data_IF_923770379741
#
_entry.id   IF_923770379741
#
_cell.length_a   1.000
_cell.length_b   1.000
_cell.length_c   1.000
_cell.angle_alpha   90.00
_cell.angle_beta   90.00
_cell.angle_gamma   90.00
#
_symmetry.space_group_name_H-M   'P 1'
#
loop_
_entity.id
_entity.type
_entity.pdbx_description
1 polymer ?
#
# COMPACT_ATOMS: atom_id res chain seq x y z
N UNK A 1 7.34 3.69 -30.81
CA UNK A 1 5.66 3.95 -30.21
C UNK A 1 5.22 5.21 -30.88
N UNK A 2 4.44 5.51 -31.38
CA UNK A 2 3.64 6.80 -31.44
C UNK A 2 3.43 7.85 -30.39
N UNK A 3 4.03 9.13 -30.42
CA UNK A 3 4.35 9.75 -28.98
C UNK A 3 3.02 10.25 -28.66
N UNK A 4 2.47 10.06 -27.81
CA UNK A 4 1.16 10.72 -27.37
C UNK A 4 1.61 12.15 -26.97
N UNK A 5 0.47 12.77 -27.33
CA UNK A 5 0.30 14.37 -27.14
C UNK A 5 -0.79 14.83 -26.11
N UNK A 6 -0.64 15.76 -25.21
CA UNK A 6 -1.18 15.81 -24.44
C UNK A 6 -2.22 17.67 -25.01
N UNK A 7 -3.18 17.33 -25.44
CA UNK A 7 -3.92 18.86 -25.52
C UNK A 7 -5.53 18.64 -24.75
N UNK A 8 -5.68 20.02 -24.90
CA UNK A 8 -7.56 20.44 -24.21
C UNK A 8 -8.71 20.61 -24.96
N UNK A 9 -9.48 20.18 -24.79
CA UNK A 9 -10.99 20.35 -24.57
C UNK A 9 -11.94 21.24 -24.21
N UNK A 10 -11.91 22.70 -24.30
CA UNK A 10 -12.72 23.59 -23.50
C UNK A 10 -14.52 23.65 -23.40
N UNK A 11 -14.99 23.37 -22.38
CA UNK A 11 -16.83 23.75 -22.42
C UNK A 11 -16.78 24.97 -21.26
N UNK A 12 -17.82 25.18 -21.55
CA UNK A 12 -18.76 26.19 -20.47
C UNK A 12 -20.19 25.38 -19.66
N UNK A 13 -19.92 25.35 -18.68
CA UNK A 13 -20.77 24.87 -17.90
C UNK A 13 -21.51 26.14 -16.74
N UNK A 14 -22.81 25.56 -16.09
CA UNK A 14 -23.52 26.83 -15.45
C UNK A 14 -23.72 25.88 -14.15
N UNK A 15 -22.95 25.85 -13.05
CA UNK A 15 -23.55 24.81 -12.27
C UNK A 15 -22.62 24.44 -10.62
N UNK A 16 -22.38 24.08 -10.01
CA UNK A 16 -21.50 23.63 -8.77
C UNK A 16 -20.06 23.00 -9.37
N UNK A 17 -18.74 23.76 -9.15
CA UNK A 17 -17.42 23.16 -9.65
C UNK A 17 -17.56 21.69 -9.08
N UNK A 18 -17.36 21.36 -7.73
CA UNK A 18 -17.24 20.33 -6.94
C UNK A 18 -18.16 19.39 -7.88
N UNK A 19 -20.00 19.29 -7.94
CA UNK A 19 -20.38 18.46 -8.19
C UNK A 19 -20.00 18.25 -9.93
N UNK A 20 -19.53 19.23 -10.84
CA UNK A 20 -19.42 19.14 -11.86
C UNK A 20 -18.14 18.13 -12.53
N UNK A 21 -17.04 18.18 -11.01
CA UNK A 21 -15.77 17.32 -11.21
C UNK A 21 -15.91 15.60 -10.50
N UNK A 22 -16.62 15.74 -9.75
CA UNK A 22 -17.00 14.83 -9.32
C UNK A 22 -17.68 14.07 -10.34
N UNK A 23 -18.62 14.57 -10.99
CA UNK A 23 -19.40 13.92 -12.16
C UNK A 23 -18.77 13.43 -13.37
N UNK A 24 -17.58 14.24 -13.38
CA UNK A 24 -16.69 14.03 -14.85
C UNK A 24 -15.74 12.90 -14.30
N UNK A 25 -15.09 12.99 -13.29
CA UNK A 25 -14.51 11.82 -12.73
C UNK A 25 -15.35 10.37 -12.67
N UNK A 26 -16.03 10.70 -12.15
CA UNK A 26 -17.16 9.22 -11.46
C UNK A 26 -17.11 8.98 -13.34
N UNK A 27 -17.71 9.65 -14.59
CA UNK A 27 -17.86 9.03 -15.79
C UNK A 27 -16.59 9.00 -16.40
N UNK A 28 -15.35 9.35 -16.33
CA UNK A 28 -14.45 9.01 -16.86
C UNK A 28 -13.57 7.74 -16.29
N UNK A 29 -13.93 7.56 -14.70
CA UNK A 29 -13.79 6.35 -14.36
C UNK A 29 -15.01 4.94 -14.81
N UNK A 30 -16.09 5.25 -14.88
CA UNK A 30 -17.16 4.31 -15.17
C UNK A 30 -16.56 4.00 -16.21
N UNK A 31 -16.48 4.63 -17.66
CA UNK A 31 -15.85 4.28 -18.56
C UNK A 31 -14.27 3.83 -19.08
N UNK A 32 -13.60 4.06 -18.14
CA UNK A 32 -12.06 3.67 -18.20
C UNK A 32 -11.60 4.38 -18.57
N UNK A 33 -11.87 5.60 -19.19
CA UNK A 33 -10.94 6.68 -20.09
C UNK A 33 -10.08 7.58 -19.48
N UNK A 34 -9.59 6.70 -18.05
CA UNK A 34 -8.73 7.87 -17.50
C UNK A 34 -7.13 7.51 -17.96
N UNK A 35 -6.61 6.92 -19.12
CA UNK A 35 -5.51 6.73 -20.10
C UNK A 35 -5.25 7.90 -21.04
N UNK A 36 -6.47 8.23 -21.44
CA UNK A 36 -7.15 9.28 -22.33
C UNK A 36 -7.71 10.78 -21.52
N UNK A 37 -8.50 10.52 -21.14
CA UNK A 37 -8.48 11.67 -20.02
C UNK A 37 -7.88 11.86 -18.59
N UNK A 38 -6.54 12.15 -18.66
CA UNK A 38 -5.76 11.86 -17.33
C UNK A 38 -5.88 13.39 -15.94
N UNK A 39 -6.75 14.27 -16.92
CA UNK A 39 -7.46 15.42 -15.90
C UNK A 39 -8.13 16.26 -16.18
N UNK A 40 -8.88 17.07 -15.18
CA UNK A 40 -9.06 18.22 -15.47
C UNK A 40 -9.30 19.62 -14.84
N UNK A 41 -9.41 20.47 -16.00
CA UNK A 41 -8.77 22.11 -15.25
C UNK A 41 -10.73 22.82 -15.13
N UNK A 42 -10.74 23.87 -13.89
CA UNK A 42 -11.54 24.77 -14.07
C UNK A 42 -10.94 25.88 -14.13
N UNK A 43 -11.63 26.97 -14.45
CA UNK A 43 -11.68 28.75 -14.66
C UNK A 43 -10.88 29.13 -13.14
N UNK A 44 -10.05 29.84 -13.27
CA UNK A 44 -9.29 30.32 -12.04
C UNK A 44 -10.49 31.88 -11.34
N UNK A 45 -10.45 31.36 -9.99
CA UNK A 45 -11.68 32.22 -9.22
C UNK A 45 -12.53 32.00 -9.35
N UNK A 46 -13.41 30.76 -9.85
CA UNK A 46 -14.90 30.23 -9.05
C UNK A 46 -15.00 29.72 -8.15
N UNK A 47 -15.81 30.42 -7.42
CA UNK A 47 -16.23 30.44 -6.69
C UNK A 47 -17.25 29.27 -6.50
N UNK A 48 -17.36 28.15 -4.78
CA UNK A 48 -18.85 27.20 -5.32
C UNK A 48 -19.66 27.53 -4.95
N UNK A 49 -19.99 28.88 -4.68
CA UNK A 49 -21.47 29.19 -4.71
C UNK A 49 -22.16 29.58 -5.58
N UNK A 50 -21.12 30.13 -6.68
CA UNK A 50 -21.44 31.01 -7.82
C UNK A 50 -22.32 30.57 -9.16
N UNK A 51 -23.97 31.23 -9.25
CA UNK A 51 -24.36 30.02 -10.12
C UNK A 51 -24.24 30.78 -11.75
N UNK A 52 -23.12 31.61 -11.83
CA UNK A 52 -22.41 32.24 -12.97
C UNK A 52 -21.54 30.98 -14.07
N UNK A 53 -21.89 30.98 -15.13
CA UNK A 53 -21.26 30.05 -16.07
C UNK A 53 -19.91 30.34 -15.90
N UNK A 54 -19.06 29.02 -15.86
CA UNK A 54 -17.29 29.32 -15.76
C UNK A 54 -17.03 27.97 -16.86
N UNK A 55 -15.67 28.30 -17.10
CA UNK A 55 -14.93 27.23 -18.57
C UNK A 55 -14.30 26.11 -16.96
N UNK A 56 -14.43 24.75 -18.30
CA UNK A 56 -13.59 23.55 -17.70
C UNK A 56 -13.15 22.99 -18.48
N UNK A 57 -12.15 22.60 -18.59
CA UNK A 57 -11.06 22.13 -19.69
C UNK A 57 -10.77 20.33 -19.46
N UNK A 58 -11.19 19.65 -20.25
CA UNK A 58 -10.76 18.20 -20.31
C UNK A 58 -9.12 18.35 -21.03
N UNK A 59 -8.04 17.20 -20.46
CA UNK A 59 -7.39 16.87 -21.02
C UNK A 59 -7.29 15.95 -21.86
N UNK A 60 -7.31 15.52 -22.92
CA UNK A 60 -7.14 14.59 -24.27
C UNK A 60 -5.71 14.00 -24.24
N UNK A 61 -5.35 13.04 -24.38
CA UNK A 61 -3.86 12.47 -24.60
C UNK A 61 -4.27 11.28 -26.18
N UNK A 62 -3.28 12.04 -26.73
CA UNK A 62 -3.85 11.10 -28.71
C UNK A 62 -2.83 11.72 -29.42
N UNK A 63 -2.90 10.64 -30.57
CA UNK A 63 -1.41 10.35 -31.35
C UNK A 63 -1.74 11.45 -32.20
N UNK A 64 -3.03 12.40 -32.54
CA UNK A 64 -2.60 13.67 -33.56
C UNK A 64 -3.61 14.68 -32.02
N UNK A 65 -3.24 16.07 -32.04
CA UNK A 65 -4.27 16.98 -31.76
C UNK A 65 -5.75 16.99 -32.31
N UNK A 66 -6.58 17.34 -31.82
CA UNK A 66 -8.06 17.31 -32.32
C UNK A 66 -8.35 16.11 -32.68
N UNK A 67 -7.56 14.99 -32.80
CA UNK A 67 -8.18 13.85 -32.51
C UNK A 67 -8.90 12.83 -31.64
N UNK A 68 -9.96 13.08 -31.53
CA UNK A 68 -10.89 12.49 -30.42
C UNK A 68 -10.46 10.92 -30.45
N UNK A 69 -9.93 10.34 -29.06
CA UNK A 69 -9.79 8.69 -29.03
C UNK A 69 -10.70 8.05 -29.58
N UNK A 70 -10.87 6.65 -29.88
CA UNK A 70 -11.87 5.95 -30.23
C UNK A 70 -12.70 5.17 -28.59
N UNK A 71 -12.16 5.64 -27.62
CA UNK A 71 -12.27 5.08 -26.21
C UNK A 71 -13.36 5.90 -26.01
N UNK A 72 -13.08 7.54 -26.23
CA UNK A 72 -14.15 9.06 -25.72
C UNK A 72 -14.97 8.83 -26.25
N UNK A 73 -14.95 8.79 -27.65
CA UNK A 73 -15.97 8.75 -28.54
C UNK A 73 -17.39 7.48 -28.12
N UNK A 74 -16.56 6.22 -28.16
CA UNK A 74 -17.78 5.32 -27.75
C UNK A 74 -18.50 5.28 -26.30
N UNK A 75 -17.59 6.01 -25.30
CA UNK A 75 -18.47 5.95 -23.89
C UNK A 75 -19.27 7.16 -24.32
N UNK A 76 -19.46 7.95 -24.97
CA UNK A 76 -20.73 9.12 -25.17
C UNK A 76 -20.61 10.01 -24.07
N UNK A 77 -19.06 10.10 -23.94
CA UNK A 77 -18.78 10.89 -22.75
C UNK A 77 -19.04 12.23 -23.11
N UNK A 78 -18.50 12.86 -24.06
CA UNK A 78 -18.51 14.12 -24.99
C UNK A 78 -19.94 14.60 -25.30
N UNK A 79 -21.33 13.90 -25.34
CA UNK A 79 -22.64 14.31 -24.94
C UNK A 79 -23.19 14.29 -24.04
N UNK A 80 -22.71 13.79 -22.53
CA UNK A 80 -23.21 14.88 -21.77
C UNK A 80 -23.67 15.87 -21.74
N UNK A 81 -24.68 16.66 -20.80
CA UNK A 81 -25.45 18.03 -20.35
C UNK A 81 -23.90 19.09 -20.66
N UNK A 82 -22.84 18.49 -19.90
CA UNK A 82 -22.29 19.36 -19.47
C UNK A 82 -21.31 19.96 -20.51
N UNK A 83 -20.99 19.14 -21.68
CA UNK A 83 -20.18 19.46 -22.96
C UNK A 83 -20.93 19.61 -24.19
N UNK A 84 -21.87 20.40 -23.78
CA UNK A 84 -22.95 20.92 -25.04
C UNK A 84 -22.32 22.44 -25.59
N UNK A 85 -21.56 22.77 -24.74
CA UNK A 85 -21.10 24.52 -25.10
C UNK A 85 -19.93 24.47 -25.45
N UNK A 86 -18.91 24.06 -26.29
CA UNK A 86 -17.79 23.61 -26.14
C UNK A 86 -17.05 25.56 -26.85
N UNK A 87 -15.78 25.38 -26.23
CA UNK A 87 -14.97 26.68 -26.22
C UNK A 87 -14.56 26.73 -27.50
N UNK A 88 -14.67 28.01 -28.86
CA UNK A 88 -13.92 28.28 -30.17
C UNK A 88 -12.18 28.50 -29.36
N UNK A 89 -11.69 27.77 -30.35
CA UNK A 89 -10.01 28.42 -30.22
C UNK A 89 -10.02 29.85 -30.72
N UNK A 90 -9.18 30.69 -30.04
CA UNK A 90 -9.13 32.56 -30.32
C UNK A 90 -8.29 32.64 -31.40
N UNK A 91 -7.45 31.93 -31.87
CA UNK A 91 -6.25 31.93 -32.58
C UNK A 91 -6.44 31.54 -33.96
N UNK A 92 -7.49 30.23 -34.51
CA UNK A 92 -7.98 29.37 -35.60
C UNK A 92 -9.55 29.19 -34.92
N UNK A 93 -10.55 29.61 -35.67
CA UNK A 93 -12.33 29.51 -35.31
C UNK A 93 -12.38 27.98 -35.87
N UNK A 94 -11.36 26.87 -36.74
CA UNK A 94 -11.60 25.49 -37.20
C UNK A 94 -10.94 24.67 -35.99
N UNK A 95 -10.70 25.23 -35.26
CA UNK A 95 -9.32 24.57 -34.36
C UNK A 95 -10.44 24.31 -32.86
N UNK A 96 -10.46 23.24 -32.78
CA UNK A 96 -11.33 22.80 -31.23
C UNK A 96 -10.25 22.42 -30.29
N UNK A 97 -8.85 21.98 -30.22
CA UNK A 97 -7.70 21.62 -29.49
C UNK A 97 -6.89 23.08 -29.05
N UNK A 98 -7.13 22.99 -27.66
CA UNK A 98 -5.98 23.81 -27.21
C UNK A 98 -4.85 23.29 -26.51
N UNK A 99 -4.09 23.96 -26.46
CA UNK A 99 -2.60 23.55 -25.79
C UNK A 99 -2.75 24.13 -24.48
N UNK A 100 -1.51 23.59 -23.67
CA UNK A 100 -1.46 24.12 -21.96
C UNK A 100 -1.41 25.63 -22.32
N UNK A 101 -0.47 26.06 -22.71
CA UNK A 101 -0.27 27.62 -22.91
C UNK A 101 -1.25 28.55 -23.16
N UNK A 102 -2.15 28.29 -24.01
CA UNK A 102 -3.71 29.00 -24.47
C UNK A 102 -4.26 29.52 -23.46
N UNK A 103 -4.56 28.26 -22.28
CA UNK A 103 -5.19 27.83 -21.27
C UNK A 103 -4.59 28.20 -20.12
N UNK A 104 -3.56 28.36 -19.60
CA UNK A 104 -2.49 28.24 -18.65
C UNK A 104 -3.19 30.01 -17.83
N UNK A 105 -3.39 30.87 -18.44
CA UNK A 105 -3.89 32.04 -17.94
C UNK A 105 -5.13 32.58 -17.23
N UNK A 106 -5.84 30.81 -17.92
CA UNK A 106 -7.87 31.04 -17.46
C UNK A 106 -7.72 29.91 -16.65
N UNK A 107 -6.39 29.37 -16.53
CA UNK A 107 -7.34 27.62 -15.64
C UNK A 107 -6.37 27.61 -14.21
N UNK A 108 -7.44 27.53 -12.87
CA UNK A 108 -6.73 27.07 -11.61
C UNK A 108 -5.90 25.66 -11.70
N UNK A 109 -5.73 25.00 -10.51
CA UNK A 109 -5.50 24.03 -9.79
C UNK A 109 -6.01 22.31 -10.93
N UNK A 110 -4.95 21.98 -11.27
CA UNK A 110 -5.02 20.42 -11.91
C UNK A 110 -5.98 19.96 -11.24
N UNK A 111 -7.27 19.30 -11.37
CA UNK A 111 -8.07 18.17 -10.71
C UNK A 111 -7.36 16.85 -11.21
N UNK A 112 -6.67 16.04 -10.17
CA UNK A 112 -6.46 14.64 -10.43
C UNK A 112 -7.82 14.56 -10.28
N UNK A 113 -8.33 13.42 -11.20
CA UNK A 113 -9.01 12.16 -11.00
C UNK A 113 -9.05 11.70 -9.89
N UNK A 114 -7.70 11.25 -9.32
CA UNK A 114 -7.97 10.68 -8.22
C UNK A 114 -7.93 10.84 -7.03
N UNK A 115 -8.02 11.80 -6.68
CA UNK A 115 -7.77 12.45 -5.45
C UNK A 115 -8.65 12.39 -4.07
N UNK A 116 -9.58 12.41 -4.09
CA UNK A 116 -10.45 12.71 -3.29
C UNK A 116 -11.35 11.61 -1.76
N UNK A 117 -10.50 11.01 -1.10
CA UNK A 117 -10.58 11.14 0.29
C UNK A 117 -10.06 11.11 1.05
N UNK A 118 -10.07 11.21 2.87
CA UNK A 118 -10.28 11.56 4.08
C UNK A 118 -9.55 10.67 4.96
N UNK A 119 -8.26 10.77 6.33
CA UNK A 119 -8.24 10.12 7.50
C UNK A 119 -7.95 10.42 8.69
N UNK A 120 -7.87 9.85 9.83
CA UNK A 120 -7.93 9.72 11.77
C UNK A 120 -6.76 9.40 12.24
N UNK A 121 -6.07 10.19 13.52
CA UNK A 121 -4.54 9.43 14.32
C UNK A 121 -5.04 9.08 15.92
N UNK A 122 -3.91 8.35 16.22
CA UNK A 122 -4.19 7.82 17.48
C UNK A 122 -2.89 7.67 18.20
N UNK A 123 -2.92 7.70 19.93
CA UNK A 123 -1.36 7.72 20.43
C UNK A 123 -1.04 7.08 21.86
N UNK A 124 0.24 6.24 22.37
CA UNK A 124 0.27 5.68 24.00
C UNK A 124 1.36 6.47 24.70
N UNK A 125 1.59 5.83 26.27
CA UNK A 125 2.27 6.08 26.75
C UNK A 125 3.52 4.88 28.11
N UNK A 126 4.16 5.13 28.33
CA UNK A 126 5.81 4.10 28.47
C UNK A 126 5.50 3.35 29.74
N UNK A 127 6.54 1.99 29.53
CA UNK A 127 6.94 0.70 30.04
C UNK A 127 7.92 0.66 31.16
N UNK A 128 8.08 -0.41 31.35
CA UNK A 128 8.85 -1.32 32.23
C UNK A 128 8.53 -2.94 31.47
N UNK A 129 9.84 -3.79 32.16
CA UNK A 129 10.15 -5.24 30.81
C UNK A 129 9.07 -6.06 31.64
N UNK A 130 8.70 -7.33 30.73
CA UNK A 130 7.97 -8.43 30.76
C UNK A 130 8.35 -9.65 29.57
N UNK A 131 8.28 -10.94 29.67
CA UNK A 131 8.88 -12.02 28.68
C UNK A 131 7.53 -12.43 28.36
N UNK A 132 7.61 -11.83 26.41
CA UNK A 132 6.34 -11.96 25.59
C UNK A 132 5.96 -13.29 25.84
N UNK A 133 6.80 -14.62 26.04
CA UNK A 133 6.14 -16.25 25.92
C UNK A 133 5.89 -16.29 27.37
N UNK A 134 5.59 -15.90 28.29
CA UNK A 134 4.87 -16.28 29.79
C UNK A 134 3.63 -16.32 29.94
N UNK A 135 2.64 -16.90 29.56
CA UNK A 135 1.06 -17.07 29.19
C UNK A 135 0.47 -16.98 30.99
N UNK A 136 0.60 -15.95 31.87
CA UNK A 136 -0.24 -15.99 32.92
C UNK A 136 -1.99 -15.51 32.54
N UNK A 137 -2.71 -15.88 32.62
CA UNK A 137 -3.99 -17.26 32.15
C UNK A 137 -4.86 -15.51 32.89
N UNK A 138 -4.73 -14.29 32.17
CA UNK A 138 -5.24 -13.53 33.07
C UNK A 138 -7.09 -13.08 31.77
N UNK A 139 -7.45 -14.11 32.20
CA UNK A 139 -9.10 -14.21 31.87
C UNK A 139 -9.53 -12.72 32.10
N UNK A 140 -10.37 -12.21 31.42
CA UNK A 140 -11.59 -11.17 31.74
C UNK A 140 -11.09 -9.73 30.64
N UNK A 141 -11.21 -9.79 30.24
CA UNK A 141 -11.94 -8.55 28.88
C UNK A 141 -12.75 -9.72 27.76
N UNK A 142 -13.31 -10.29 27.56
CA UNK A 142 -13.80 -10.98 26.78
C UNK A 142 -15.10 -9.69 26.99
N UNK A 143 -15.18 -8.26 25.62
CA UNK A 143 -16.30 -8.22 24.75
C UNK A 143 -15.20 -7.65 23.56
N UNK A 144 -16.20 -7.96 22.75
CA UNK A 144 -15.35 -7.80 20.83
C UNK A 144 -14.45 -8.56 20.72
N UNK A 145 -14.13 -9.68 20.71
CA UNK A 145 -13.46 -10.43 19.89
C UNK A 145 -14.41 -12.17 19.98
N UNK A 146 -15.53 -12.02 19.95
CA UNK A 146 -15.64 -13.45 19.71
C UNK A 146 -16.36 -13.92 18.06
N UNK A 147 -15.19 -15.08 17.94
CA UNK A 147 -16.13 -16.06 17.36
C UNK A 147 -16.14 -15.91 16.06
N UNK A 148 -16.57 -15.30 15.01
CA UNK A 148 -16.73 -14.76 13.99
C UNK A 148 -15.81 -15.38 12.73
N UNK A 149 -14.05 -15.99 12.95
CA UNK A 149 -13.23 -16.12 12.27
C UNK A 149 -13.70 -17.14 11.20
N UNK A 150 -14.65 -17.49 10.64
CA UNK A 150 -15.06 -18.83 9.55
C UNK A 150 -15.30 -17.29 8.56
N UNK A 151 -16.26 -16.12 8.63
CA UNK A 151 -17.11 -15.64 7.52
C UNK A 151 -15.85 -14.68 7.49
N UNK A 152 -15.23 -13.94 7.96
CA UNK A 152 -14.70 -13.03 7.72
C UNK A 152 -13.21 -13.37 6.44
N UNK A 153 -12.82 -14.92 6.81
CA UNK A 153 -11.41 -15.06 5.80
C UNK A 153 -12.16 -15.15 4.50
N UNK A 154 -13.46 -15.69 4.40
CA UNK A 154 -13.98 -15.57 3.13
C UNK A 154 -14.12 -14.21 2.57
N UNK A 155 -14.13 -13.27 3.26
CA UNK A 155 -14.07 -11.75 2.05
C UNK A 155 -12.57 -11.38 1.45
N UNK A 156 -11.40 -11.62 2.67
CA UNK A 156 -10.05 -11.66 2.05
C UNK A 156 -9.75 -12.49 0.84
N UNK A 157 -10.51 -14.11 1.04
CA UNK A 157 -10.49 -14.75 0.03
C UNK A 157 -10.82 -14.02 -1.59
N UNK A 158 -11.88 -13.85 -1.72
CA UNK A 158 -12.80 -13.05 -2.47
C UNK A 158 -11.73 -12.21 -2.73
N UNK A 159 -11.20 -11.39 -2.16
CA UNK A 159 -10.81 -9.92 -2.92
C UNK A 159 -9.44 -10.71 -3.48
N UNK A 160 -9.04 -11.29 -2.89
CA UNK A 160 -7.74 -12.04 -3.64
C UNK A 160 -7.75 -12.64 -4.81
N UNK A 161 -9.17 -13.64 -5.36
CA UNK A 161 -9.53 -14.15 -5.94
C UNK A 161 -9.66 -13.03 -7.46
N UNK A 162 -10.53 -11.90 -6.91
CA UNK A 162 -10.70 -10.39 -7.84
C UNK A 162 -9.38 -10.45 -8.04
N UNK A 163 -8.80 -9.92 -7.60
CA UNK A 163 -7.41 -9.19 -7.49
C UNK A 163 -6.62 -10.18 -8.08
N UNK A 164 -6.31 -11.50 -8.27
CA UNK A 164 -5.56 -12.58 -9.30
C UNK A 164 -6.82 -12.60 -10.54
N UNK A 165 -7.59 -12.25 -10.77
CA UNK A 165 -8.24 -12.50 -12.36
C UNK A 165 -8.13 -11.14 -12.86
N UNK A 166 -7.75 -10.22 -12.01
CA UNK A 166 -7.45 -8.30 -12.65
C UNK A 166 -5.72 -8.64 -12.60
N UNK A 167 -4.96 -9.34 -12.04
CA UNK A 167 -3.42 -9.27 -12.62
C UNK A 167 -3.02 -7.81 -12.21
N UNK A 168 -3.09 -6.66 -12.03
CA UNK A 168 -2.77 -5.06 -11.70
C UNK A 168 -3.61 -4.34 -11.72
N UNK A 169 -2.84 -3.15 -10.97
CA UNK A 169 -4.36 -2.09 -10.87
C UNK A 169 -4.02 -0.62 -9.97
N UNK A 170 -4.80 0.22 -9.80
CA UNK A 170 -4.39 1.55 -9.44
C UNK A 170 -4.53 1.34 -7.85
N UNK A 171 -4.32 2.16 -6.85
CA UNK A 171 -4.39 2.37 -5.54
C UNK A 171 -6.14 2.35 -5.29
N UNK A 172 -6.80 3.46 -5.97
CA UNK A 172 -8.23 3.23 -6.11
C UNK A 172 -8.95 2.30 -6.38
N UNK A 173 -8.84 1.41 -7.16
CA UNK A 173 -9.28 -0.41 -7.33
C UNK A 173 -9.14 -0.57 -6.60
N UNK A 174 -8.03 -1.07 -5.84
CA UNK A 174 -8.03 -1.71 -4.70
C UNK A 174 -8.68 -1.16 -3.46
N UNK A 175 -9.16 -0.01 -3.39
CA UNK A 175 -9.86 0.57 -1.86
C UNK A 175 -11.06 0.35 -2.52
N UNK A 176 -11.57 0.49 -3.96
CA UNK A 176 -12.71 0.48 -4.23
C UNK A 176 -13.31 -1.22 -3.89
N UNK A 177 -12.21 -1.91 -4.38
CA UNK A 177 -12.49 -3.40 -3.84
C UNK A 177 -12.83 -3.97 -2.83
N UNK A 178 -12.18 -2.89 -1.98
CA UNK A 178 -12.76 -2.94 -0.36
C UNK A 178 -13.56 -3.01 -0.03
N UNK A 179 -13.95 -1.92 -0.26
CA UNK A 179 -15.16 -1.43 -0.35
C UNK A 179 -16.23 -2.14 -0.62
N UNK A 180 -16.45 -2.49 -1.31
CA UNK A 180 -17.18 -3.30 -2.23
C UNK A 180 -17.26 -4.97 -1.24
N UNK A 181 -16.23 -5.12 -0.73
CA UNK A 181 -16.58 -6.32 -0.05
C UNK A 181 -16.69 -6.01 1.43
N UNK A 182 -16.92 -4.92 2.07
CA UNK A 182 -17.27 -4.01 3.45
C UNK A 182 -15.70 -4.44 4.00
N UNK A 183 -14.58 -4.41 3.56
CA UNK A 183 -13.45 -4.19 4.47
C UNK A 183 -12.92 -2.95 4.63
N UNK A 184 -12.83 -3.20 5.80
CA UNK A 184 -11.85 -2.23 6.52
C UNK A 184 -10.32 -1.72 6.36
N UNK A 185 -9.94 -0.58 6.41
CA UNK A 185 -8.42 -0.51 6.52
C UNK A 185 -7.71 -0.90 5.45
N UNK A 186 -7.97 -0.51 4.08
CA UNK A 186 -7.63 -0.89 2.95
C UNK A 186 -5.81 -0.78 2.80
N UNK A 187 -5.17 -0.07 3.23
CA UNK A 187 -3.87 0.23 3.49
C UNK A 187 -3.23 -1.09 4.31
N UNK A 188 -3.79 -1.37 5.59
CA UNK A 188 -3.38 -2.93 6.15
C UNK A 188 -3.58 -4.12 5.48
N UNK A 189 -4.82 -3.49 5.06
CA UNK A 189 -5.01 -4.80 3.79
C UNK A 189 -4.05 -5.33 2.75
N UNK A 190 -3.42 -4.47 1.89
CA UNK A 190 -2.53 -4.43 1.41
C UNK A 190 -0.98 -4.58 1.65
N UNK A 191 -0.58 -4.11 2.85
CA UNK A 191 0.51 -4.30 3.27
C UNK A 191 0.47 -5.89 3.64
N UNK A 192 -0.74 -6.87 4.27
CA UNK A 192 -0.72 -7.87 4.52
C UNK A 192 -0.70 -8.97 3.53
N UNK A 193 -1.46 -8.44 2.30
CA UNK A 193 -0.94 -9.25 0.91
C UNK A 193 0.30 -9.21 0.66
N UNK A 194 1.02 -7.84 0.73
CA UNK A 194 2.66 -7.82 0.44
C UNK A 194 3.14 -9.05 1.18
N UNK A 195 3.47 -8.71 2.69
CA UNK A 195 3.89 -9.66 3.59
C UNK A 195 3.69 -11.17 3.14
N UNK A 196 2.82 -11.36 2.61
CA UNK A 196 2.20 -12.87 2.54
C UNK A 196 2.70 -13.17 0.72
N UNK A 197 3.03 -12.17 0.04
CA UNK A 197 4.07 -12.26 -1.59
C UNK A 197 2.73 -12.66 -2.47
N UNK A 198 1.39 -11.74 -2.38
CA UNK A 198 0.47 -11.91 -3.13
C UNK A 198 0.02 -11.35 -4.05
N UNK A 199 0.93 -9.75 -3.71
CA UNK A 199 1.25 -8.36 -4.61
C UNK A 199 2.78 -7.82 -4.24
N UNK A 200 2.37 -7.23 -5.11
CA UNK A 200 3.29 -6.01 -4.89
C UNK A 200 2.90 -4.03 -5.16
N UNK A 201 3.55 -3.25 -4.58
CA UNK A 201 2.93 -1.93 -4.79
C UNK A 201 4.37 -1.25 -5.94
N UNK A 202 3.81 -0.29 -6.42
CA UNK A 202 4.72 0.43 -7.05
C UNK A 202 5.67 1.24 -6.12
N UNK A 203 6.81 1.68 -6.65
CA UNK A 203 7.44 2.78 -5.17
C UNK A 203 6.45 3.88 -5.16
N UNK A 204 5.92 4.47 -5.88
CA UNK A 204 5.04 5.37 -4.93
C UNK A 204 3.41 5.40 -4.41
N UNK A 205 3.30 3.95 -4.88
CA UNK A 205 2.15 3.31 -4.03
C UNK A 205 0.88 3.60 -4.87
N UNK A 206 1.02 3.98 -5.91
CA UNK A 206 0.09 4.08 -6.87
C UNK A 206 -0.75 3.33 -7.48
N UNK A 207 -0.04 2.04 -7.49
CA UNK A 207 -0.15 0.77 -8.27
C UNK A 207 0.04 -0.21 -7.56
N UNK A 208 -1.02 -1.72 -7.98
CA UNK A 208 -0.60 -2.90 -7.39
C UNK A 208 -0.12 -3.60 -8.59
N UNK A 209 0.47 -4.79 -8.16
CA UNK A 209 0.52 -5.85 -9.47
C UNK A 209 0.24 -7.32 -8.41
N UNK A 210 -0.27 -8.03 -8.84
CA UNK A 210 -0.16 -9.87 -8.60
C UNK A 210 1.51 -10.43 -8.64
N UNK A 211 1.76 -10.73 -7.70
CA UNK A 211 2.60 -11.49 -7.66
C UNK A 211 2.63 -13.17 -8.52
N UNK A 212 3.05 -13.31 -9.58
CA UNK A 212 2.88 -14.92 -10.53
C UNK A 212 2.46 -16.33 -9.27
N UNK A 213 1.74 -16.70 -9.46
CA UNK A 213 1.68 -18.23 -8.55
C UNK A 213 2.67 -18.89 -8.10
N UNK A 214 3.34 -18.76 -6.81
CA UNK A 214 4.90 -19.90 -6.93
C UNK A 214 4.21 -20.53 -5.50
N UNK A 215 5.17 -21.29 -5.68
CA UNK A 215 5.48 -22.64 -4.25
C UNK A 215 6.53 -22.41 -3.37
N UNK A 216 6.32 -21.58 -1.92
CA UNK A 216 7.15 -21.24 -1.46
C UNK A 216 7.76 -22.40 -0.59
N UNK A 217 8.59 -23.05 0.07
CA UNK A 217 9.06 -23.61 0.71
C UNK A 217 9.16 -23.13 2.34
N UNK A 218 8.45 -24.22 3.14
CA UNK A 218 8.76 -23.65 4.64
C UNK A 218 9.71 -24.68 5.08
N UNK A 219 9.18 -26.08 4.88
CA UNK A 219 10.02 -27.02 5.71
C UNK A 219 10.14 -28.63 4.97
N UNK A 220 10.73 -29.39 4.96
CA UNK A 220 11.54 -30.29 4.30
C UNK A 220 9.80 -31.24 3.41
N UNK A 221 9.66 -30.83 2.57
CA UNK A 221 8.29 -31.24 1.63
C UNK A 221 7.00 -30.62 1.85
N UNK A 222 6.88 -29.41 2.51
CA UNK A 222 5.67 -28.43 3.29
C UNK A 222 6.31 -27.41 2.42
N UNK A 223 4.83 -26.57 1.23
CA UNK A 223 5.59 -25.25 0.98
C UNK A 223 3.82 -24.50 1.23
N UNK A 224 3.96 -23.56 0.87
CA UNK A 224 2.70 -22.40 1.05
C UNK A 224 2.64 -21.92 -0.17
N UNK A 225 1.73 -21.39 -0.96
CA UNK A 225 1.01 -21.10 -1.99
C UNK A 225 0.88 -19.20 -1.96
N UNK A 226 1.62 -19.18 -2.50
CA UNK A 226 1.65 -17.34 -2.70
C UNK A 226 1.63 -16.75 -4.18
N UNK A 227 1.17 -15.74 -4.07
CA UNK A 227 1.28 -14.86 -5.55
C UNK A 227 -0.66 -15.06 -5.78
N UNK A 228 -0.79 -15.25 -7.46
CA UNK A 228 -2.14 -15.51 -8.28
C UNK A 228 -2.54 -16.56 -7.40
N UNK A 229 -3.98 -16.41 -7.27
CA UNK A 229 -4.61 -17.53 -6.91
C UNK A 229 -6.56 -17.78 -7.51
N UNK A 230 -6.59 -18.76 -8.04
CA UNK A 230 -8.34 -19.28 -8.48
C UNK A 230 -8.32 -20.87 -7.67
N UNK A 231 -9.87 -20.34 -7.34
CA UNK A 231 -10.21 -21.67 -7.22
C UNK A 231 -10.35 -22.62 -7.90
N UNK A 232 -9.72 -22.72 -8.91
CA UNK A 232 -9.85 -23.90 -10.03
C UNK A 232 -8.15 -24.19 -10.04
N UNK A 233 -7.36 -23.68 -9.53
CA UNK A 233 -5.82 -23.61 -9.06
C UNK A 233 -5.89 -24.30 -8.09
N UNK A 234 -6.68 -23.88 -6.78
CA UNK A 234 -6.33 -24.71 -5.42
C UNK A 234 -7.04 -26.15 -5.76
N UNK A 235 -8.50 -26.27 -6.19
CA UNK A 235 -9.14 -27.22 -6.61
C UNK A 235 -8.03 -28.77 -7.39
N UNK A 236 -7.48 -28.15 -8.49
CA UNK A 236 -6.33 -29.11 -8.90
C UNK A 236 -5.47 -29.43 -8.01
N UNK A 237 -4.58 -28.34 -6.90
CA UNK A 237 -3.34 -28.95 -6.02
C UNK A 237 -4.01 -30.24 -5.27
N UNK A 238 -5.12 -29.88 -4.79
CA UNK A 238 -6.10 -30.98 -4.01
C UNK A 238 -5.82 -32.27 -4.45
N UNK A 239 -6.03 -32.45 -5.74
CA UNK A 239 -5.70 -33.81 -6.71
C UNK A 239 -4.36 -34.00 -6.82
N UNK A 240 -3.55 -33.88 -6.51
CA UNK A 240 -1.92 -33.69 -6.54
C UNK A 240 -0.89 -33.94 -5.46
N UNK A 241 -1.62 -33.28 -4.12
CA UNK A 241 -0.83 -32.98 -3.16
C UNK A 241 -1.85 -32.74 -2.18
N UNK A 242 -1.16 -33.64 -0.36
CA UNK A 242 -2.04 -32.95 0.40
C UNK A 242 -2.21 -31.29 0.92
N UNK A 243 -3.28 -30.49 0.39
CA UNK A 243 -3.67 -29.09 1.01
C UNK A 243 -4.36 -29.16 2.47
N UNK A 244 -3.94 -28.28 3.02
CA UNK A 244 -4.63 -27.62 4.15
C UNK A 244 -4.55 -26.03 3.76
N UNK A 245 -5.71 -25.76 4.10
CA UNK A 245 -6.22 -24.41 4.23
C UNK A 245 -6.06 -23.71 5.74
N UNK A 246 -5.39 -22.88 6.00
CA UNK A 246 -5.02 -22.59 7.66
C UNK A 246 -5.63 -20.84 7.56
N UNK A 247 -7.00 -20.52 8.53
CA UNK A 247 -7.47 -19.38 8.28
C UNK A 247 -6.69 -18.55 9.13
N UNK A 248 -6.61 -17.18 8.13
CA UNK A 248 -5.49 -16.31 9.61
C UNK A 248 -6.66 -14.67 9.61
N UNK A 249 -6.12 -13.75 10.43
CA UNK A 249 -7.12 -12.58 11.12
C UNK A 249 -6.86 -11.90 10.33
N UNK A 250 -7.99 -11.52 9.52
CA UNK A 250 -8.06 -10.48 8.71
C UNK A 250 -7.49 -10.17 7.62
N UNK A 251 -7.36 -11.52 6.82
CA UNK A 251 -6.45 -12.13 5.53
C UNK A 251 -7.00 -13.34 5.16
N UNK A 252 -6.43 -13.40 3.65
CA UNK A 252 -7.08 -14.71 3.39
C UNK A 252 -6.74 -16.15 3.93
N UNK A 253 -7.09 -17.16 3.31
CA UNK A 253 -6.49 -18.60 3.74
C UNK A 253 -5.19 -18.49 3.61
N UNK A 254 -4.38 -19.10 4.61
CA UNK A 254 -2.59 -19.36 4.11
C UNK A 254 -3.49 -20.87 3.76
N UNK A 255 -2.63 -21.47 1.85
CA UNK A 255 -2.85 -22.92 1.65
C UNK A 255 -1.63 -23.51 1.55
N UNK A 256 -1.60 -24.46 2.35
CA UNK A 256 -0.33 -25.66 3.06
C UNK A 256 -0.54 -26.29 2.03
N UNK A 257 0.72 -27.17 1.63
CA UNK A 257 1.25 -28.09 0.42
C UNK A 257 1.65 -29.10 1.20
N UNK A 258 1.44 -30.47 1.33
CA UNK A 258 2.50 -31.45 1.84
C UNK A 258 2.45 -32.47 0.89
N UNK A 259 3.78 -32.38 0.16
CA UNK A 259 3.86 -33.74 -0.71
C UNK A 259 4.72 -34.98 -0.33
N UNK A 260 4.30 -35.88 -0.72
CA UNK A 260 4.56 -37.02 0.43
C UNK A 260 5.60 -37.92 -0.07
N UNK A 261 5.87 -37.61 -1.47
CA UNK A 261 7.13 -38.63 -1.71
C UNK A 261 7.53 -37.62 -3.68
N UNK A 262 6.65 -36.98 -3.51
CA UNK A 262 6.56 -36.34 -5.22
C UNK A 262 7.45 -35.18 -4.86
N UNK A 263 8.31 -34.39 -5.97
CA UNK A 263 9.10 -33.36 -6.26
C UNK A 263 8.00 -32.22 -6.70
N UNK A 264 8.74 -30.92 -6.06
CA UNK A 264 7.65 -29.56 -6.90
C UNK A 264 7.73 -29.72 -8.37
N UNK A 265 8.74 -30.27 -8.73
CA UNK A 265 8.49 -30.52 -10.50
C UNK A 265 7.33 -31.08 -10.99
N UNK A 266 6.75 -32.21 -10.26
CA UNK A 266 5.57 -32.78 -10.40
C UNK A 266 4.84 -32.12 -10.64
N UNK A 267 4.58 -31.50 -9.51
CA UNK A 267 3.09 -30.87 -9.83
C UNK A 267 3.33 -29.54 -10.35
N UNK A 268 4.74 -28.98 -10.68
CA UNK A 268 4.51 -28.19 -11.78
C UNK A 268 3.92 -28.60 -13.07
N UNK A 269 4.47 -29.41 -13.35
CA UNK A 269 4.52 -30.63 -15.06
C UNK A 269 3.50 -30.88 -15.05
N UNK A 270 2.21 -31.60 -13.90
CA UNK A 270 0.73 -31.75 -14.12
C UNK A 270 -0.13 -31.25 -13.69
N UNK A 271 -0.03 -29.58 -13.96
CA UNK A 271 -0.89 -28.21 -13.62
C UNK A 271 -0.70 -27.71 -14.77
N UNK A 272 -2.09 -27.53 -15.54
CA UNK A 272 -2.34 -26.27 -16.70
C UNK A 272 -1.88 -25.13 -16.38
N UNK A 273 -1.35 -24.29 -15.00
CA UNK A 273 -1.13 -23.52 -14.39
C UNK A 273 0.41 -23.02 -14.72
N UNK A 274 0.47 -21.88 -14.72
CA UNK A 274 2.11 -21.81 -14.14
C UNK A 274 2.76 -21.32 -13.03
N UNK A 275 3.34 -22.34 -12.30
CA UNK A 275 3.54 -22.16 -10.76
C UNK A 275 5.21 -22.25 -11.04
N UNK A 276 5.66 -21.29 -10.48
CA UNK A 276 6.74 -21.53 -10.01
C UNK A 276 7.36 -22.06 -8.85
N UNK A 277 8.71 -22.83 -8.73
CA UNK A 277 9.24 -23.00 -6.93
C UNK A 277 10.30 -22.05 -6.81
N UNK A 278 10.16 -21.20 -6.16
CA UNK A 278 10.68 -20.23 -5.25
C UNK A 278 11.69 -20.78 -4.17
N UNK A 279 11.25 -21.66 -3.45
CA UNK A 279 12.37 -22.64 -2.70
C UNK A 279 12.68 -21.72 -1.31
N UNK A 280 13.10 -21.83 -0.75
CA UNK A 280 13.26 -21.37 0.69
C UNK A 280 13.51 -19.95 0.63
N UNK A 281 12.39 -19.04 -0.17
CA UNK A 281 12.12 -17.32 -0.28
C UNK A 281 12.45 -16.78 1.08
N UNK A 282 12.26 -17.00 2.09
CA UNK A 282 12.66 -16.36 3.30
C UNK A 282 14.29 -16.50 3.52
N UNK A 283 15.10 -17.43 3.70
CA UNK A 283 16.73 -17.16 3.73
C UNK A 283 16.58 -16.73 2.30
N UNK A 284 16.66 -17.09 1.05
CA UNK A 284 16.78 -16.01 0.21
C UNK A 284 16.32 -14.67 -0.21
N UNK A 285 16.00 -13.95 0.53
CA UNK A 285 15.58 -12.56 0.93
C UNK A 285 16.30 -12.57 1.89
N UNK A 286 16.57 -12.60 3.07
CA UNK A 286 17.40 -12.49 4.39
C UNK A 286 18.76 -12.09 3.70
N UNK A 287 18.74 -12.77 2.86
CA UNK A 287 20.33 -12.98 2.20
C UNK A 287 20.40 -11.65 1.75
N UNK A 288 19.91 -11.15 0.57
CA UNK A 288 20.03 -10.23 -0.27
C UNK A 288 19.53 -9.13 0.58
N UNK A 289 18.41 -8.99 1.29
CA UNK A 289 18.09 -7.92 2.38
C UNK A 289 19.09 -6.56 3.04
N UNK A 290 19.60 -5.33 2.48
CA UNK A 290 20.75 -4.55 2.99
C UNK A 290 20.32 -4.82 5.02
N UNK A 291 21.80 -4.42 5.40
CA UNK A 291 21.84 -4.26 6.70
C UNK A 291 20.88 -2.62 6.76
N UNK A 292 20.65 -2.04 7.94
CA UNK A 292 20.06 -0.62 8.18
C UNK A 292 20.32 0.19 7.40
N UNK A 293 21.31 0.49 7.49
CA UNK A 293 22.39 1.81 7.29
C UNK A 293 21.79 1.46 5.63
N UNK A 294 22.25 0.71 5.24
CA UNK A 294 22.58 0.69 3.60
C UNK A 294 20.71 0.61 3.25
N UNK A 295 19.98 -0.14 3.81
CA UNK A 295 18.40 0.14 4.08
C UNK A 295 18.23 1.43 4.00
N UNK A 296 18.61 2.64 4.83
CA UNK A 296 18.10 4.03 5.02
C UNK A 296 18.41 4.68 3.83
N UNK A 297 20.06 4.42 3.41
CA UNK A 297 20.42 5.07 2.50
C UNK A 297 19.83 4.81 1.00
N UNK A 298 19.75 3.65 0.97
CA UNK A 298 18.27 3.35 -0.10
C UNK A 298 17.23 3.86 0.00
N UNK A 299 16.76 4.65 0.61
CA UNK A 299 15.16 4.94 0.85
C UNK A 299 14.72 6.42 -0.14
N UNK A 300 14.24 6.40 -0.79
CA UNK A 300 13.58 7.62 -1.74
C UNK A 300 13.60 9.34 -0.95
N UNK A 301 14.65 9.57 -1.86
CA UNK A 301 15.04 11.05 -0.95
C UNK A 301 13.92 12.26 -1.41
N UNK A 302 13.16 12.68 -1.02
CA UNK A 302 12.72 13.71 -1.25
C UNK A 302 12.91 15.26 -1.67
N UNK A 303 12.69 15.59 -2.92
CA UNK A 303 13.03 17.03 -2.69
C UNK A 303 12.42 18.09 -2.98
N UNK A 304 12.85 19.06 -2.53
CA UNK A 304 11.85 20.69 -2.64
C UNK A 304 11.09 20.85 -1.22
N UNK A 305 11.66 20.23 -0.46
CA UNK A 305 10.62 20.17 0.84
C UNK A 305 10.86 21.85 1.46
N UNK A 306 10.31 22.63 1.84
CA UNK A 306 10.45 23.60 2.73
C UNK A 306 10.28 23.60 3.86
N UNK A 307 10.71 23.49 4.58
CA UNK A 307 9.77 23.38 6.29
C UNK A 307 9.27 24.82 6.40
N UNK A 308 9.42 26.09 5.88
CA UNK A 308 8.73 27.20 6.25
C UNK A 308 7.19 27.33 5.53
N UNK A 309 6.90 26.20 4.97
CA UNK A 309 5.82 26.33 4.11
C UNK A 309 4.59 25.08 4.67
N UNK A 310 5.29 24.84 6.07
CA UNK A 310 4.77 23.81 6.56
C UNK A 310 4.20 23.85 8.36
N UNK A 311 3.54 23.01 8.76
CA UNK A 311 3.05 23.01 10.31
C UNK A 311 3.82 21.27 10.58
N UNK A 312 4.81 21.51 11.47
CA UNK A 312 5.49 20.44 11.46
C UNK A 312 5.32 19.77 13.41
N UNK A 313 5.00 18.40 12.76
CA UNK A 313 4.98 17.37 14.07
C UNK A 313 6.39 16.32 14.37
N UNK A 314 6.41 15.90 15.05
CA UNK A 314 8.23 15.31 15.49
C UNK A 314 7.82 14.38 16.34
N UNK A 315 7.97 13.26 15.95
CA UNK A 315 7.79 11.64 16.50
C UNK A 315 8.33 11.84 17.94
N UNK A 316 7.82 11.65 19.30
CA UNK A 316 8.37 11.74 19.96
C UNK A 316 8.94 10.16 20.79
N UNK A 317 8.95 9.31 19.93
CA UNK A 317 8.80 7.80 20.14
C UNK A 317 7.61 7.03 20.37
N UNK A 318 6.47 8.05 20.69
CA UNK A 318 5.07 7.68 21.44
C UNK A 318 3.93 8.07 19.93
N UNK A 319 4.47 9.50 20.13
CA UNK A 319 3.43 10.63 19.27
C UNK A 319 4.08 11.57 18.43
N UNK A 320 3.27 12.08 17.27
CA UNK A 320 3.46 13.22 16.96
C UNK A 320 3.02 14.22 17.83
N UNK A 321 4.65 15.00 17.86
CA UNK A 321 4.16 16.53 18.80
C UNK A 321 4.57 17.30 18.22
N UNK A 322 3.86 18.76 18.03
CA UNK A 322 3.98 20.10 17.63
C UNK A 322 5.48 20.76 17.50
N UNK A 323 5.77 21.30 16.38
CA UNK A 323 7.47 21.28 16.22
C UNK A 323 7.32 22.59 15.58
N UNK A 324 8.78 23.45 16.01
CA UNK A 324 8.30 24.86 15.18
C UNK A 324 9.36 24.42 13.85
N UNK A 325 10.27 23.67 13.97
CA UNK A 325 11.15 23.49 12.39
C UNK A 325 11.58 21.76 12.91
N UNK A 326 11.90 20.85 11.79
CA UNK A 326 12.44 19.97 11.74
C UNK A 326 14.32 20.70 11.82
N UNK A 327 14.70 19.92 12.89
CA UNK A 327 16.29 20.24 13.33
C UNK A 327 17.36 18.99 13.78
N UNK A 328 16.19 17.92 13.75
CA UNK A 328 17.24 16.73 14.32
C UNK A 328 16.88 15.30 13.51
N UNK A 329 17.52 14.48 13.38
CA UNK A 329 16.98 13.40 12.79
C UNK A 329 16.13 12.43 13.68
N UNK A 330 15.17 12.10 12.63
CA UNK A 330 14.07 11.72 13.06
C UNK A 330 12.57 11.65 12.22
N UNK A 331 11.62 10.67 13.07
CA UNK A 331 10.31 10.88 12.24
C UNK A 331 9.89 11.97 12.03
N UNK A 332 8.85 12.63 11.06
CA UNK A 332 8.64 14.14 11.56
C UNK A 332 6.96 14.13 10.39
N UNK A 333 5.99 14.55 10.86
CA UNK A 333 4.66 14.19 9.99
C UNK A 333 4.60 16.15 9.94
N UNK A 334 4.08 16.25 8.49
CA UNK A 334 3.25 17.70 7.79
C UNK A 334 2.46 17.71 7.06
N UNK A 335 1.82 18.98 6.84
CA UNK A 335 0.76 19.37 6.74
C UNK A 335 1.21 20.56 6.01
N UNK A 336 0.53 21.03 4.89
CA UNK A 336 0.70 22.44 4.60
C UNK A 336 -0.10 23.17 4.87
N UNK A 337 0.27 24.44 5.57
CA UNK A 337 0.04 25.30 6.26
C UNK A 337 -1.80 26.37 5.37
N UNK A 338 -1.73 26.12 4.08
CA UNK A 338 -2.42 26.98 3.01
C UNK A 338 -3.55 25.64 2.22
N UNK A 339 -3.34 24.71 2.55
CA UNK A 339 -3.72 23.47 2.22
C UNK A 339 -5.44 23.07 2.50
N UNK A 340 -6.55 23.47 2.70
CA UNK A 340 -7.72 22.73 2.66
C UNK A 340 -7.56 21.04 2.88
N UNK A 341 -6.35 20.24 2.29
CA UNK A 341 -6.63 18.89 2.29
C UNK A 341 -5.49 18.76 3.31
N UNK A 342 -6.20 17.94 4.60
CA UNK A 342 -5.52 17.53 5.51
C UNK A 342 -4.52 15.86 5.11
N UNK A 343 -3.48 15.78 3.68
CA UNK A 343 -3.26 14.91 3.26
C UNK A 343 -1.89 15.09 3.82
N UNK A 344 -1.70 14.55 5.19
CA UNK A 344 -0.59 14.45 6.12
C UNK A 344 0.46 14.04 5.89
N UNK A 345 1.64 14.03 5.55
CA UNK A 345 2.77 13.11 5.04
C UNK A 345 4.09 12.47 6.37
N UNK A 346 4.26 11.41 6.07
CA UNK A 346 5.22 11.07 6.96
C UNK A 346 6.14 11.05 6.40
N UNK A 347 7.25 11.71 6.86
CA UNK A 347 8.91 11.73 5.88
C UNK A 347 10.39 11.26 7.39
N UNK A 348 10.67 10.76 6.97
CA UNK A 348 12.02 10.41 8.27
C UNK A 348 13.33 11.76 7.41
N UNK A 349 13.18 12.59 8.28
CA UNK A 349 14.57 13.73 8.15
C UNK A 349 15.99 13.19 8.59
N UNK A 350 17.25 12.47 7.72
CA UNK A 350 18.18 12.54 7.92
C UNK A 350 19.19 13.68 8.22
N UNK A 351 19.33 14.37 9.54
CA UNK A 351 20.19 15.96 9.76
C UNK A 351 21.69 15.31 8.99
N UNK A 352 22.27 14.71 9.55
CA UNK A 352 23.79 14.58 9.01
C UNK A 352 23.73 14.51 7.29
N UNK A 353 22.89 13.71 6.56
CA UNK A 353 22.68 14.34 4.73
C UNK A 353 22.18 15.39 4.87
N UNK A 354 21.19 15.98 5.46
CA UNK A 354 20.11 17.21 4.97
C UNK A 354 19.57 16.15 3.71
N UNK A 355 18.69 15.50 4.15
CA UNK A 355 17.89 14.35 3.49
C UNK A 355 16.78 14.08 4.00
N UNK A 356 15.35 14.35 3.27
CA UNK A 356 14.20 13.87 3.87
C UNK A 356 13.84 12.82 2.70
N UNK A 357 13.93 11.76 3.86
CA UNK A 357 13.31 10.18 3.44
C UNK A 357 11.72 10.01 3.51
N UNK A 358 11.77 8.75 2.43
CA UNK A 358 10.22 8.29 2.42
C UNK A 358 10.47 7.23 1.99
N UNK A 359 9.14 6.02 3.16
CA UNK A 359 9.86 4.58 2.97
C UNK A 359 8.00 4.37 3.93
N UNK A 360 7.72 3.04 4.27
CA UNK A 360 6.45 2.32 5.16
C UNK A 360 6.88 2.83 6.05
N UNK A 361 5.32 3.28 6.44
CA UNK A 361 5.49 4.03 8.06
C UNK A 361 6.25 3.38 9.34
N UNK A 362 6.16 1.95 9.54
CA UNK A 362 6.42 0.95 10.12
C UNK A 362 8.23 1.11 10.26
N UNK A 363 8.66 1.14 8.64
CA UNK A 363 10.05 1.10 8.51
C UNK A 363 10.95 2.59 8.73
N UNK A 364 9.92 3.66 8.61
CA UNK A 364 10.15 5.19 8.88
C UNK A 364 10.47 5.44 10.89
N UNK A 365 9.34 4.59 11.24
CA UNK A 365 9.46 4.85 12.71
C UNK A 365 10.49 3.80 13.55
N UNK A 366 10.84 2.80 12.43
CA UNK A 366 11.56 2.03 13.39
C UNK A 366 12.77 2.49 13.04
N UNK A 367 13.24 3.41 12.06
CA UNK A 367 14.29 4.17 12.03
C UNK A 367 14.54 5.44 13.32
N UNK A 368 13.74 5.77 13.06
CA UNK A 368 13.42 7.06 14.46
C UNK A 368 13.63 5.84 16.07
N UNK A 369 13.22 4.71 16.24
CA UNK A 369 13.12 4.17 17.27
C UNK A 369 14.91 4.00 17.73
N UNK A 370 15.71 3.64 16.25
CA UNK A 370 16.88 3.12 16.23
C UNK A 370 17.90 3.94 16.40
N UNK A 371 17.90 5.05 15.87
CA UNK A 371 18.28 6.54 16.00
C UNK A 371 18.11 7.25 17.53
N UNK A 372 17.27 6.84 17.85
CA UNK A 372 17.42 7.38 19.24
C UNK A 372 17.86 6.47 20.26
N UNK A 373 18.85 7.12 20.76
CA UNK A 373 19.75 6.54 21.87
C UNK A 373 19.29 5.66 23.68
N UNK A 374 18.10 6.41 23.55
CA UNK A 374 17.47 6.10 24.88
C UNK A 374 16.95 5.06 24.72
N UNK A 375 16.48 4.30 23.55
CA UNK A 375 15.66 3.16 23.17
C UNK A 375 16.62 2.31 22.31
N UNK A 376 16.33 0.62 23.36
CA UNK A 376 17.01 -0.37 22.79
C UNK A 376 16.33 -0.96 22.26
N UNK A 377 16.12 -1.27 21.03
CA UNK A 377 15.58 -2.12 19.55
C UNK A 377 15.56 -3.72 20.24
N UNK A 378 14.75 -4.11 20.65
CA UNK A 378 14.82 -5.70 21.49
C UNK A 378 13.80 -6.65 20.20
N UNK A 379 14.23 -7.91 20.45
CA UNK A 379 13.69 -8.93 19.88
C UNK A 379 13.43 -10.62 20.54
N UNK A 380 12.88 -11.52 20.73
CA UNK A 380 12.75 -12.50 21.89
C UNK A 380 12.79 -13.40 21.03
N UNK A 381 13.40 -14.65 20.85
CA UNK A 381 13.37 -15.84 20.55
C UNK A 381 13.49 -17.08 21.07
N UNK A 382 12.51 -17.73 20.86
CA UNK A 382 12.72 -19.15 21.47
C UNK A 382 13.18 -20.14 20.68
N UNK A 383 14.31 -20.72 21.18
CA UNK A 383 14.28 -21.93 19.95
C UNK A 383 13.72 -22.91 20.48
N UNK A 384 13.15 -23.43 20.74
CA UNK A 384 12.11 -25.30 21.38
C UNK A 384 11.18 -24.44 20.73
N UNK A 385 10.62 -23.24 20.12
CA UNK A 385 9.14 -23.23 19.31
C UNK A 385 9.38 -22.77 18.13
N UNK A 386 10.73 -22.31 17.89
CA UNK A 386 10.92 -21.80 16.43
C UNK A 386 9.72 -20.50 16.66
N UNK A 387 9.67 -19.99 17.57
CA UNK A 387 8.96 -18.50 17.65
C UNK A 387 10.04 -17.53 17.76
N UNK A 388 9.57 -16.33 16.88
CA UNK A 388 10.20 -14.72 17.25
C UNK A 388 9.45 -13.99 17.29
N UNK A 389 8.97 -13.21 18.37
CA UNK A 389 8.46 -12.24 19.07
C UNK A 389 9.10 -10.68 18.98
N UNK A 390 8.38 -9.69 18.23
CA UNK A 390 8.66 -8.48 18.10
C UNK A 390 7.99 -7.58 18.80
N UNK A 391 7.97 -6.22 19.71
CA UNK A 391 7.13 -5.27 20.37
C UNK A 391 6.36 -4.99 18.97
N UNK A 392 4.88 -4.69 19.31
CA UNK A 392 4.43 -3.81 18.02
C UNK A 392 4.59 -2.38 18.03
N UNK A 393 4.90 -1.83 18.99
CA UNK A 393 5.71 -0.86 19.27
C UNK A 393 7.04 -0.75 18.07
N UNK A 394 7.66 -2.31 17.82
CA UNK A 394 9.07 -2.58 17.48
C UNK A 394 9.18 -2.67 16.13
N UNK A 395 7.98 -2.81 15.33
CA UNK A 395 7.64 -3.55 14.68
C UNK A 395 8.63 -3.38 12.93
N UNK A 396 8.97 -4.30 12.84
CA UNK A 396 9.99 -4.33 11.44
C UNK A 396 9.57 -3.51 10.32
N UNK A 397 10.49 -3.07 9.37
CA UNK A 397 10.36 -2.56 8.01
C UNK A 397 9.72 -3.87 7.02
N UNK A 398 8.97 -3.69 6.26
CA UNK A 398 8.14 -4.15 5.34
C UNK A 398 8.46 -5.41 4.83
N UNK A 399 9.87 -5.42 4.47
CA UNK A 399 10.64 -6.13 3.44
C UNK A 399 11.71 -6.77 5.03
N UNK A 400 12.10 -6.76 5.61
CA UNK A 400 12.50 -7.37 6.77
C UNK A 400 11.73 -8.65 7.39
N UNK A 401 10.49 -7.99 7.43
CA UNK A 401 9.00 -8.66 8.06
C UNK A 401 8.36 -9.58 7.15
N UNK A 402 8.27 -9.26 5.88
CA UNK A 402 8.27 -10.53 4.77
C UNK A 402 9.16 -11.61 4.37
N UNK A 403 10.54 -11.44 5.23
CA UNK A 403 11.02 -12.71 5.55
C UNK A 403 10.97 -13.37 6.54
N UNK A 404 10.73 -12.78 7.71
CA UNK A 404 9.52 -13.87 8.24
C UNK A 404 8.53 -14.50 8.26
N UNK A 405 7.74 -13.72 7.75
CA UNK A 405 5.81 -13.59 7.20
C UNK A 405 6.01 -15.21 6.50
N UNK A 406 7.51 -15.34 5.39
CA UNK A 406 7.21 -16.16 4.53
C UNK A 406 8.28 -17.66 4.82
N UNK A 407 8.66 -17.43 6.22
CA UNK A 407 9.07 -18.63 6.19
C UNK A 407 8.19 -19.65 7.19
N UNK A 408 7.15 -19.36 7.92
CA UNK A 408 5.75 -19.72 7.50
C UNK A 408 4.63 -19.73 6.93
N UNK A 409 5.06 -18.37 5.93
CA UNK A 409 3.25 -18.43 5.11
C UNK A 409 2.52 -17.67 5.76
N UNK A 410 2.31 -17.43 7.18
CA UNK A 410 1.54 -16.72 7.99
C UNK A 410 1.79 -15.43 8.80
N UNK A 411 1.03 -14.86 8.71
CA UNK A 411 1.05 -13.48 9.82
C UNK A 411 0.88 -13.76 11.13
N UNK A 412 1.68 -12.49 11.71
CA UNK A 412 1.96 -13.16 13.15
C UNK A 412 0.77 -13.14 13.82
N UNK A 413 0.78 -13.95 14.54
CA UNK A 413 -0.33 -14.00 15.73
C UNK A 413 -0.05 -12.70 16.68
N UNK A 414 -0.82 -11.88 17.65
CA UNK A 414 -0.80 -10.76 18.34
C UNK A 414 -1.35 -11.40 19.80
N UNK A 415 -0.36 -11.59 19.99
CA UNK A 415 0.17 -11.93 22.50
C UNK A 415 0.22 -10.80 22.86
N UNK A 416 -0.80 -10.69 23.92
CA UNK A 416 -0.86 -9.13 25.07
C UNK A 416 -0.14 -9.51 26.01
N UNK A 417 1.15 -9.06 26.83
CA UNK A 417 1.45 -9.02 28.15
C UNK A 417 0.61 -8.38 28.92
N UNK A 418 1.02 -8.35 29.67
CA UNK A 418 0.36 -6.97 30.94
C UNK A 418 0.68 -5.66 30.54
N UNK A 419 2.06 -5.68 29.85
CA UNK A 419 2.56 -4.40 29.75
C UNK A 419 2.25 -3.80 27.68
N UNK A 420 2.54 -4.79 27.04
CA UNK A 420 2.20 -4.51 25.22
C UNK A 420 1.62 -5.71 24.85
N UNK A 421 1.54 -5.14 23.36
CA UNK A 421 1.40 -5.66 22.35
C UNK A 421 2.54 -6.37 21.21
N UNK A 422 2.70 -8.23 21.48
CA UNK A 422 4.04 -8.83 20.45
C UNK A 422 3.11 -9.13 19.34
N UNK A 423 4.26 -8.95 18.58
CA UNK A 423 4.02 -10.13 17.18
C UNK A 423 4.56 -11.15 17.02
N UNK A 424 4.21 -12.07 17.16
CA UNK A 424 5.06 -13.51 17.18
C UNK A 424 4.79 -14.41 16.25
N UNK A 425 5.91 -14.43 15.23
CA UNK A 425 6.01 -15.12 14.34
C UNK A 425 6.70 -16.32 14.39
N UNK A 426 5.61 -17.37 13.84
CA UNK A 426 6.19 -18.93 13.69
C UNK A 426 6.92 -19.47 12.99
N UNK A 427 7.88 -20.58 12.91
CA UNK A 427 8.84 -21.54 12.64
C UNK A 427 9.79 -20.44 11.81
N UNK A 428 10.47 -19.69 12.49
CA UNK A 428 11.72 -19.03 12.62
C UNK A 428 12.91 -19.68 12.89
N UNK A 429 13.83 -20.28 11.88
CA UNK A 429 14.60 -20.52 11.84
C UNK A 429 16.09 -19.96 12.61
N UNK A 430 16.63 -20.28 13.69
CA UNK A 430 17.59 -19.73 14.33
C UNK A 430 18.22 -18.83 14.00
N UNK A 431 19.05 -19.16 12.59
CA UNK A 431 19.65 -18.79 11.59
C UNK A 431 19.30 -17.53 10.94
N UNK A 432 17.86 -17.39 10.57
CA UNK A 432 16.75 -16.60 10.12
C UNK A 432 16.83 -15.61 10.71
N UNK A 433 16.29 -15.62 12.04
CA UNK A 433 16.63 -14.81 13.47
C UNK A 433 17.71 -14.04 13.52
N UNK A 434 18.99 -15.03 13.74
CA UNK A 434 19.98 -14.18 14.13
C UNK A 434 20.25 -13.31 12.88
N UNK A 435 20.23 -13.41 11.89
CA UNK A 435 20.47 -12.94 10.50
C UNK A 435 19.71 -11.66 10.15
N UNK A 436 18.85 -11.57 10.32
CA UNK A 436 17.33 -10.32 10.23
C UNK A 436 18.14 -9.42 11.27
N UNK A 437 18.41 -9.77 12.99
CA UNK A 437 18.74 -9.17 14.12
C UNK A 437 20.23 -8.35 13.51
N UNK A 438 21.22 -8.77 13.11
CA UNK A 438 22.18 -8.49 12.52
C UNK A 438 22.46 -6.73 11.67
N UNK A 439 21.15 -7.84 10.72
CA UNK A 439 21.12 -6.58 9.58
C UNK A 439 20.40 -5.42 10.34
N UNK A 440 19.58 -5.51 10.81
CA UNK A 440 18.15 -4.23 11.71
C UNK A 440 19.45 -3.61 12.84
N UNK A 441 20.51 -4.29 13.55
CA UNK A 441 20.82 -4.13 14.86
C UNK A 441 20.20 -3.89 15.96
N UNK A 442 19.31 -5.16 15.96
CA UNK A 442 18.09 -5.16 17.57
C UNK A 442 18.87 -6.34 18.25
N UNK A 443 18.45 -6.13 19.54
CA UNK A 443 19.53 -7.23 20.85
C UNK A 443 18.58 -8.14 20.57
N UNK A 444 18.91 -9.85 20.43
CA UNK A 444 18.58 -11.11 19.94
C UNK A 444 18.34 -11.10 22.09
N UNK A 445 17.77 -11.59 22.36
CA UNK A 445 16.93 -12.41 23.47
C UNK A 445 16.62 -13.53 23.26
N UNK A 446 17.85 -14.59 23.69
CA UNK A 446 17.36 -16.19 23.42
C UNK A 446 16.63 -16.53 24.62
N UNK A 447 15.63 -17.17 24.79
CA UNK A 447 14.53 -17.79 25.88
C UNK A 447 15.31 -19.32 25.73
N UNK A 448 15.18 -20.26 26.07
CA UNK A 448 15.52 -21.76 26.01
C UNK A 448 14.66 -22.38 26.39
#
# INVERSE_FOLDING_TARGET
MPKLQRWYKGFSYRGSPKKLLEQIANQVQEHNLNQVIPLLRIEKGVKPRNRKPFYFFIAIESTQPDEIPTEVSKSHLLELNYFKKPVKNPTNFNKTSLNYEEIKSMVGIAHDVHDYTHNIPYQPEPVTYDNPFDFIASSNSERSLSDDGKDFSHQYERLLYWLSALGAGSWESFKIACQSLELAEPRRILRRLKLLAHLESSADGSRWTMSPTALVKTKSQEFVLCGQRSLKLVQRLEQLAKVTSINQRRCPPCIYLKLASKNVSYLIEHTEFSISDAGKASSKLANILPDIETWQQNLRNLQGIEPSLYEWQYFDDHHFVDCVSPNKTGLYQFDRREANNNMSRTVFYDQPNNRWLQGDWYGLRFLALYHNQDISCIVHYNKTTENLAIPLDQRWPEIYERALVLASGQLPTYQRTEQSWWLVYERITPKLATQLTDKLGVRLHNND
#
